data_IF_974390057484
#
_entry.id   IF_974390057484
#
_cell.length_a   1.000
_cell.length_b   1.000
_cell.length_c   1.000
_cell.angle_alpha   90.00
_cell.angle_beta   90.00
_cell.angle_gamma   90.00
#
_symmetry.space_group_name_H-M   'P 1'
#
loop_
_entity.id
_entity.type
_entity.pdbx_description
1 polymer ?
#
# COMPACT_ATOMS: atom_id res chain seq x y z
N UNK A 1 45.20 -33.37 -3.99
CA UNK A 1 44.26 -31.61 -3.49
C UNK A 1 43.73 -31.23 -4.74
N UNK A 2 42.47 -31.01 -4.97
CA UNK A 2 41.82 -29.96 -5.45
C UNK A 2 40.34 -29.96 -5.42
N UNK A 3 40.43 -28.39 -4.64
CA UNK A 3 39.30 -28.27 -3.82
C UNK A 3 38.45 -27.70 -5.02
N UNK A 4 37.17 -28.51 -5.09
CA UNK A 4 36.13 -28.10 -5.61
C UNK A 4 34.89 -27.50 -4.95
N UNK A 5 35.10 -26.30 -5.12
CA UNK A 5 33.77 -25.42 -4.53
C UNK A 5 32.35 -25.56 -4.97
N UNK A 6 31.55 -25.18 -4.39
CA UNK A 6 30.37 -24.20 -5.01
C UNK A 6 29.42 -25.20 -5.95
N UNK A 7 28.43 -25.51 -5.60
CA UNK A 7 27.15 -24.64 -5.64
C UNK A 7 26.36 -24.86 -4.64
N UNK A 8 25.78 -23.82 -3.77
CA UNK A 8 24.95 -24.73 -2.81
C UNK A 8 23.71 -23.78 -3.30
N UNK A 9 22.42 -24.44 -4.07
CA UNK A 9 21.45 -23.68 -4.77
C UNK A 9 20.44 -23.16 -3.46
N UNK A 10 20.68 -21.78 -3.19
CA UNK A 10 19.63 -21.73 -2.09
C UNK A 10 18.44 -21.06 -3.51
N UNK A 11 17.62 -21.95 -3.39
CA UNK A 11 16.12 -21.75 -3.69
C UNK A 11 15.84 -20.89 -2.48
N UNK A 12 15.83 -18.97 -2.89
CA UNK A 12 15.11 -18.29 -2.56
C UNK A 12 13.73 -18.44 -2.79
N UNK A 13 12.96 -19.00 -1.67
CA UNK A 13 11.66 -18.73 -1.58
C UNK A 13 10.88 -17.33 -1.80
N UNK A 14 10.83 -16.70 -2.80
CA UNK A 14 10.39 -15.55 -3.48
C UNK A 14 9.01 -16.26 -3.58
N UNK A 15 8.51 -15.83 -1.85
CA UNK A 15 6.92 -15.48 -1.64
C UNK A 15 6.78 -14.06 -2.61
N UNK A 16 6.26 -14.42 -3.29
CA UNK A 16 5.56 -13.72 -4.39
C UNK A 16 4.09 -13.15 -3.79
N UNK A 17 4.06 -12.34 -2.65
CA UNK A 17 3.04 -11.75 -1.63
C UNK A 17 1.83 -11.29 -2.78
N UNK A 18 1.60 -12.06 -3.81
CA UNK A 18 0.66 -11.29 -4.46
C UNK A 18 -0.35 -10.57 -3.60
N UNK A 19 -0.27 -9.30 -3.46
CA UNK A 19 -0.85 -7.91 -2.76
C UNK A 19 -2.30 -8.71 -3.03
N UNK A 20 -3.06 -9.12 -1.67
CA UNK A 20 -3.98 -8.71 -1.61
C UNK A 20 -5.50 -7.92 -1.71
N UNK A 21 -6.41 -7.78 -2.75
CA UNK A 21 -6.79 -6.78 -3.09
C UNK A 21 -7.60 -6.38 -1.69
N UNK A 22 -7.22 -4.77 -0.93
CA UNK A 22 -7.98 -4.69 0.40
C UNK A 22 -9.92 -4.04 0.31
N UNK A 23 -10.49 -4.70 0.98
CA UNK A 23 -11.42 -4.27 1.01
C UNK A 23 -12.36 -3.44 1.82
N UNK A 24 -12.31 -1.92 1.49
CA UNK A 24 -12.53 -1.02 2.33
C UNK A 24 -14.39 -1.12 2.62
N UNK A 25 -14.39 -1.03 4.12
CA UNK A 25 -15.57 -1.37 4.62
C UNK A 25 -16.26 -0.39 4.21
N UNK A 26 -17.89 -0.36 4.27
CA UNK A 26 -18.99 0.03 3.97
C UNK A 26 -19.21 1.65 4.65
N UNK A 27 -18.58 2.12 6.08
CA UNK A 27 -18.63 3.36 6.63
C UNK A 27 -17.72 3.83 6.09
N UNK A 28 -16.84 4.00 5.04
CA UNK A 28 -15.91 4.35 4.75
C UNK A 28 -15.42 4.75 3.20
N UNK A 29 -16.34 3.83 2.34
CA UNK A 29 -16.26 3.46 1.10
C UNK A 29 -16.14 5.01 0.01
N UNK A 30 -17.38 5.22 0.38
CA UNK A 30 -17.57 7.03 -0.19
C UNK A 30 -16.51 7.75 0.11
N UNK A 31 -15.97 7.94 1.28
CA UNK A 31 -14.84 9.01 0.89
C UNK A 31 -13.66 8.82 1.13
N UNK A 32 -13.51 7.56 0.82
CA UNK A 32 -11.91 7.24 0.35
C UNK A 32 -12.43 7.34 -1.33
N UNK A 33 -13.26 6.81 -2.10
CA UNK A 33 -13.63 6.99 -3.23
C UNK A 33 -12.87 8.35 -3.89
N UNK A 34 -14.00 9.23 -2.76
CA UNK A 34 -13.69 10.76 -3.20
C UNK A 34 -12.15 10.96 -3.06
N UNK A 35 -11.84 10.60 -2.13
CA UNK A 35 -10.18 10.84 -1.54
C UNK A 35 -9.58 10.17 -2.88
N UNK A 36 -9.55 8.81 -3.56
CA UNK A 36 -8.71 8.11 -3.79
C UNK A 36 -7.68 8.65 -4.86
N UNK A 37 -8.11 9.66 -6.04
CA UNK A 37 -7.54 10.41 -6.86
C UNK A 37 -6.28 11.13 -6.09
N UNK A 38 -6.44 11.44 -5.11
CA UNK A 38 -5.59 12.55 -4.44
C UNK A 38 -4.65 11.54 -3.89
N UNK A 39 -4.97 10.53 -2.66
CA UNK A 39 -4.52 9.53 -2.12
C UNK A 39 -2.85 8.83 -3.06
N UNK A 40 -3.41 8.92 -4.53
CA UNK A 40 -2.86 7.75 -5.36
C UNK A 40 -1.50 9.29 -5.83
N UNK A 41 -1.77 10.51 -6.20
CA UNK A 41 -0.87 11.74 -6.56
C UNK A 41 -0.05 11.61 -5.33
N UNK A 42 -0.60 11.47 -4.24
CA UNK A 42 0.20 11.73 -2.56
C UNK A 42 0.75 10.43 -2.59
N UNK A 43 0.72 8.93 -2.81
CA UNK A 43 1.79 8.03 -3.16
C UNK A 43 2.48 8.08 -3.93
N UNK A 44 2.30 8.83 -5.19
CA UNK A 44 2.92 8.56 -6.57
C UNK A 44 4.13 10.05 -6.53
N UNK A 45 3.63 10.83 -5.34
CA UNK A 45 5.12 11.95 -5.22
C UNK A 45 6.05 11.17 -4.01
N UNK A 46 5.40 10.82 -3.51
CA UNK A 46 6.02 10.22 -2.29
C UNK A 46 7.40 9.22 -2.49
N UNK A 47 6.25 8.26 -4.00
CA UNK A 47 7.58 7.14 -4.81
C UNK A 47 8.46 7.80 -5.64
N UNK A 48 8.46 8.90 -5.61
CA UNK A 48 9.01 9.69 -6.81
C UNK A 48 8.44 9.31 -8.68
N UNK A 49 7.73 8.86 -8.43
CA UNK A 49 6.44 8.30 -9.77
C UNK A 49 7.26 6.47 -9.33
N UNK A 50 7.89 5.94 -9.12
CA UNK A 50 7.73 4.92 -9.32
C UNK A 50 6.92 3.64 -9.10
N UNK A 51 5.95 2.93 -10.15
CA UNK A 51 4.98 2.34 -10.07
C UNK A 51 4.45 1.32 -9.20
N UNK A 52 5.97 0.21 -8.46
CA UNK A 52 5.94 -0.57 -7.76
C UNK A 52 5.33 -0.08 -6.37
N UNK A 53 6.51 0.96 -6.06
CA UNK A 53 6.38 1.56 -4.48
C UNK A 53 4.90 2.46 -4.52
N UNK A 54 4.67 3.05 -5.70
CA UNK A 54 2.87 3.55 -5.64
C UNK A 54 1.84 2.60 -5.58
N UNK A 55 1.87 1.17 -5.91
CA UNK A 55 0.75 0.77 -5.52
C UNK A 55 1.00 0.11 -4.21
N UNK A 56 2.15 -0.40 -3.38
CA UNK A 56 2.11 -0.66 -2.29
C UNK A 56 1.96 0.01 -1.49
N UNK A 57 2.03 1.35 -1.47
CA UNK A 57 1.71 2.78 -0.57
C UNK A 57 0.28 2.55 -0.74
N UNK A 58 -0.57 2.86 -2.00
CA UNK A 58 -2.03 2.83 -1.67
C UNK A 58 -2.30 1.59 -1.50
N UNK A 59 -1.98 0.47 -0.82
CA UNK A 59 -2.48 -0.78 -0.70
C UNK A 59 -2.34 -0.54 1.05
N UNK A 60 -1.15 -0.16 1.17
CA UNK A 60 -0.90 0.14 2.72
C UNK A 60 -1.96 0.77 3.37
N UNK A 61 -2.38 2.14 2.87
CA UNK A 61 -3.24 3.50 2.88
C UNK A 61 -4.53 2.63 3.05
N UNK A 62 -4.80 1.83 1.97
CA UNK A 62 -6.49 1.43 1.90
C UNK A 62 -6.07 0.31 3.39
N UNK A 63 -5.41 -0.65 3.81
CA UNK A 63 -5.43 -1.64 4.77
C UNK A 63 -5.71 -0.81 6.50
N UNK A 64 -4.38 0.83 6.15
CA UNK A 64 -4.63 1.36 7.33
C UNK A 64 -5.90 2.17 7.76
N UNK A 65 -6.93 2.81 6.38
CA UNK A 65 -7.85 3.16 6.45
C UNK A 65 -9.08 1.89 6.71
N UNK A 66 -8.84 0.77 6.39
CA UNK A 66 -9.84 -0.20 6.70
C UNK A 66 -10.28 -0.16 8.39
N UNK A 67 -8.45 0.13 8.53
CA UNK A 67 -8.48 -0.39 9.91
C UNK A 67 -9.07 0.65 11.03
N UNK A 68 -9.71 2.10 10.72
CA UNK A 68 -10.23 3.05 11.27
C UNK A 68 -11.35 2.37 11.58
N UNK A 69 -11.99 3.28 12.73
CA UNK A 69 -13.37 2.58 13.43
C UNK A 69 -13.99 3.66 13.03
N UNK A 70 -13.79 5.42 13.33
CA UNK A 70 -14.91 6.22 13.16
C UNK A 70 -15.29 7.16 11.96
N UNK A 71 -15.58 7.85 11.74
CA UNK A 71 -15.62 8.32 10.51
C UNK A 71 -14.83 9.69 10.70
N UNK A 72 -15.18 10.18 11.99
CA UNK A 72 -13.78 11.37 12.33
C UNK A 72 -12.47 11.09 11.79
N UNK A 73 -12.17 10.16 12.11
CA UNK A 73 -10.52 9.14 11.94
C UNK A 73 -10.18 9.13 10.64
N UNK A 74 -11.25 8.08 9.64
CA UNK A 74 -11.20 8.37 8.57
C UNK A 74 -11.05 9.42 7.48
N UNK A 75 -12.15 10.80 7.65
CA UNK A 75 -11.46 12.32 7.67
C UNK A 75 -9.86 12.54 7.71
N UNK A 76 -9.85 12.81 9.16
CA UNK A 76 -8.09 13.02 9.53
C UNK A 76 -7.08 12.54 8.81
N UNK A 77 -7.11 11.33 8.67
CA UNK A 77 -6.78 10.40 8.21
C UNK A 77 -6.32 10.61 6.59
N UNK A 78 -7.36 10.64 6.10
CA UNK A 78 -7.03 11.30 4.21
C UNK A 78 -6.83 12.50 4.38
N UNK A 79 -7.10 13.43 4.79
CA UNK A 79 -6.61 14.84 5.24
C UNK A 79 -4.87 15.02 5.35
N UNK A 80 -4.48 13.95 6.42
CA UNK A 80 -2.73 13.80 6.40
C UNK A 80 -2.51 13.26 5.01
N UNK A 81 -3.27 13.03 4.30
CA UNK A 81 -2.52 12.28 2.99
C UNK A 81 -2.61 12.82 1.16
N UNK A 82 -3.40 13.84 1.43
CA UNK A 82 -3.43 14.95 0.59
C UNK A 82 -4.97 15.21 0.30
N UNK A 83 -5.86 14.75 0.80
CA UNK A 83 -7.03 14.90 0.80
C UNK A 83 -8.42 15.53 2.00
N UNK A 84 -7.85 16.94 1.87
CA UNK A 84 -8.51 17.84 3.08
C UNK A 84 -9.63 17.69 3.12
N UNK A 85 -10.93 17.11 3.66
CA UNK A 85 -12.14 16.98 3.59
C UNK A 85 -13.08 17.09 5.01
#
# INVERSE_FOLDING_TARGET
>A
MITRATILLLVLCGCSSTPRPVTIPEPGRVVWEQCHTDLVQWCRQRSHGDAQQTATCEQDRANEFAGLITDQARREYLGTHGCPI
#
